data_IF_830450693626
#
_entry.id   IF_830450693626
#
_cell.length_a   1.000
_cell.length_b   1.000
_cell.length_c   1.000
_cell.angle_alpha   90.00
_cell.angle_beta   90.00
_cell.angle_gamma   90.00
#
_symmetry.space_group_name_H-M   'P 1'
#
loop_
_entity.id
_entity.type
_entity.pdbx_description
1 polymer ?
#
# COMPACT_ATOMS: atom_id res chain seq x y z
N UNK A 1 13.12 -4.10 14.49
CA UNK A 1 12.58 -2.80 13.80
C UNK A 1 11.07 -3.22 14.16
N UNK A 2 10.26 -2.16 13.88
CA UNK A 2 8.72 -2.06 14.38
C UNK A 2 8.17 -2.29 12.85
N UNK A 3 7.11 -2.55 12.50
CA UNK A 3 6.43 -2.62 11.42
C UNK A 3 4.62 -2.28 11.46
N UNK A 4 4.33 -1.49 10.65
CA UNK A 4 3.04 -0.55 10.61
C UNK A 4 2.60 -0.94 9.55
N UNK A 5 1.26 -1.28 10.12
CA UNK A 5 0.30 -1.90 8.87
C UNK A 5 -0.01 -0.39 8.23
N UNK A 6 -0.08 -0.34 6.72
CA UNK A 6 -0.53 0.74 5.92
C UNK A 6 -1.74 -0.10 4.74
N UNK A 7 -2.83 1.18 4.34
CA UNK A 7 -3.53 0.86 3.87
C UNK A 7 -2.83 1.72 2.49
N UNK A 8 -2.50 0.70 1.52
CA UNK A 8 -1.59 1.79 0.14
C UNK A 8 -2.86 1.34 -1.14
N UNK A 9 -3.24 2.55 -2.03
CA UNK A 9 -4.13 2.60 -2.87
C UNK A 9 -3.82 3.10 -4.11
N UNK A 10 -3.87 2.70 -5.54
CA UNK A 10 -4.24 3.65 -6.29
C UNK A 10 -4.63 5.17 -6.47
N UNK A 11 -3.58 6.07 -6.80
CA UNK A 11 -4.45 7.21 -6.49
C UNK A 11 -5.57 7.71 -7.59
N UNK A 12 -5.15 7.05 -8.49
CA UNK A 12 -6.48 7.24 -9.61
C UNK A 12 -7.83 6.09 -9.24
N UNK A 13 -7.75 5.43 -8.47
CA UNK A 13 -8.64 4.53 -8.44
C UNK A 13 -8.56 4.05 -7.08
N UNK A 14 -9.20 4.75 -5.63
CA UNK A 14 -9.36 4.50 -4.17
C UNK A 14 -9.93 3.07 -3.84
N UNK A 15 -10.61 2.88 -4.86
CA UNK A 15 -11.72 1.20 -5.04
C UNK A 15 -10.40 0.02 -4.66
N UNK A 16 -8.99 -0.17 -5.27
CA UNK A 16 -8.37 -0.63 -5.28
C UNK A 16 -7.41 -0.44 -4.43
N UNK A 17 -7.19 -1.41 -3.11
CA UNK A 17 -6.32 -1.12 -2.35
C UNK A 17 -5.85 -2.18 -1.54
N UNK A 18 -4.66 -2.24 -0.95
CA UNK A 18 -3.91 -3.38 0.02
C UNK A 18 -3.45 -2.99 1.17
N UNK A 19 -3.38 -3.94 2.00
CA UNK A 19 -3.29 -3.81 3.75
C UNK A 19 -1.74 -4.12 3.39
N UNK A 20 -0.67 -3.55 4.00
CA UNK A 20 0.85 -3.91 3.56
C UNK A 20 1.44 -3.73 4.97
N UNK A 21 1.87 -4.54 5.48
CA UNK A 21 3.01 -3.97 6.74
C UNK A 21 4.42 -3.86 5.96
N UNK A 22 5.01 -2.56 6.70
CA UNK A 22 6.22 -2.08 6.17
C UNK A 22 6.60 -1.05 7.12
N UNK A 23 7.77 -0.79 7.38
CA UNK A 23 8.63 -0.12 8.21
C UNK A 23 8.17 1.25 8.08
N UNK A 24 8.06 1.63 6.33
CA UNK A 24 7.80 3.11 6.35
C UNK A 24 7.23 3.05 5.42
N UNK A 25 6.15 4.45 5.21
CA UNK A 25 5.80 4.76 4.20
C UNK A 25 5.81 4.55 2.97
N UNK A 26 7.29 5.01 2.86
CA UNK A 26 7.66 4.82 1.37
C UNK A 26 7.97 3.16 1.24
N UNK A 27 8.32 2.33 1.56
CA UNK A 27 8.54 0.83 1.16
C UNK A 27 7.03 0.25 1.25
N UNK A 28 5.79 1.08 2.03
CA UNK A 28 4.68 0.30 1.67
C UNK A 28 4.27 0.66 0.73
N UNK A 29 4.51 2.17 -0.52
CA UNK A 29 4.42 2.10 -1.32
C UNK A 29 4.38 1.21 -2.32
N UNK A 30 5.86 0.84 -2.45
CA UNK A 30 6.18 -0.38 -3.08
C UNK A 30 5.75 -1.51 -3.03
N UNK A 31 5.30 -2.06 -1.74
CA UNK A 31 4.54 -3.11 -1.39
C UNK A 31 3.36 -3.43 -2.23
N UNK A 32 2.62 -2.26 -2.10
CA UNK A 32 1.54 -1.94 -3.00
C UNK A 32 1.59 -2.13 -4.45
N UNK A 33 2.69 -1.46 -5.17
CA UNK A 33 2.63 -1.28 -6.10
C UNK A 33 3.11 -2.34 -6.92
N UNK A 34 4.12 -3.36 -6.15
CA UNK A 34 4.11 -4.87 -6.68
C UNK A 34 2.88 -5.61 -6.05
N UNK A 35 1.85 -5.56 -5.62
CA UNK A 35 0.98 -6.50 -5.32
C UNK A 35 0.02 -6.12 -6.37
N UNK A 36 -0.22 -4.88 -6.69
CA UNK A 36 -1.08 -4.45 -7.82
C UNK A 36 -0.47 -5.24 -8.98
N UNK A 37 0.92 -4.89 -9.35
CA UNK A 37 1.72 -5.38 -10.86
C UNK A 37 1.34 -6.41 -10.89
N UNK A 38 1.38 -7.29 -9.65
CA UNK A 38 1.19 -9.09 -9.59
C UNK A 38 0.06 -9.36 -9.77
N UNK A 39 -1.16 -8.80 -9.64
CA UNK A 39 -2.60 -9.03 -9.98
C UNK A 39 -2.90 -8.55 -10.98
N UNK A 40 -2.84 -7.58 -11.44
CA UNK A 40 -2.87 -6.74 -12.85
C UNK A 40 -2.28 -6.59 -14.23
N UNK A 41 -1.11 -7.19 -14.34
CA UNK A 41 0.03 -7.68 -15.21
C UNK A 41 0.66 -6.25 -15.41
N UNK A 42 0.06 -4.88 -14.44
CA UNK A 42 0.82 -3.63 -14.80
C UNK A 42 2.23 -3.21 -14.48
N UNK A 43 2.33 -1.67 -14.26
CA UNK A 43 3.69 -1.33 -14.27
C UNK A 43 3.91 -0.22 -13.56
N UNK A 44 2.69 -0.48 -12.21
CA UNK A 44 2.97 1.27 -11.70
C UNK A 44 4.00 0.91 -10.47
N UNK A 45 4.59 1.92 -10.11
CA UNK A 45 5.53 2.58 -9.16
C UNK A 45 4.74 3.23 -7.96
N UNK A 46 5.86 3.16 -7.32
CA UNK A 46 5.38 4.03 -5.88
C UNK A 46 4.72 5.43 -5.68
N UNK A 47 5.21 5.86 -6.70
CA UNK A 47 4.44 7.69 -7.33
C UNK A 47 3.07 7.08 -7.83
N UNK A 48 2.78 5.92 -8.23
CA UNK A 48 1.05 5.67 -8.43
C UNK A 48 0.16 5.05 -7.76
N UNK A 49 0.92 5.21 -6.44
CA UNK A 49 -0.07 5.05 -4.80
C UNK A 49 -0.45 6.22 -4.00
N UNK A 50 -1.15 6.13 -3.21
CA UNK A 50 -1.63 6.89 -2.06
C UNK A 50 -1.34 5.73 -1.12
N UNK A 51 -1.26 6.13 0.24
CA UNK A 51 -0.77 5.55 1.85
C UNK A 51 -0.95 6.07 3.27
N UNK A 52 -1.69 5.08 3.58
CA UNK A 52 -2.10 6.36 4.70
C UNK A 52 -2.10 5.21 6.07
N UNK A 53 -2.02 5.50 7.10
CA UNK A 53 -1.27 4.61 8.42
C UNK A 53 -3.05 4.02 8.17
N UNK A 54 -2.73 2.81 8.33
CA UNK A 54 -4.07 1.82 9.16
C UNK A 54 -3.99 1.27 10.22
N UNK A 55 -4.95 2.15 11.07
CA UNK A 55 -5.04 1.32 12.82
C UNK A 55 -6.48 0.91 13.01
N UNK A 56 -6.08 0.08 13.25
CA UNK A 56 -6.98 -1.38 14.44
C UNK A 56 -7.64 -0.63 15.14
N UNK A 57 -9.06 -0.92 15.39
CA UNK A 57 -9.49 -0.38 16.75
C UNK A 57 -9.99 -1.19 17.47
N UNK A 58 -9.31 -1.42 18.24
CA UNK A 58 -8.54 -2.28 19.81
C UNK A 58 -9.90 -1.60 20.76
N UNK A 59 -10.73 -2.92 21.40
CA UNK A 59 -11.80 -3.07 22.04
C UNK A 59 -11.13 -3.78 23.51
#
# INVERSE_FOLDING_TARGET
MKVKVYKVSLKEDSGIWYLVDAPSKRIAKWCGAALYNNEYAGFRTNKDMKVERFKYEEN
#
